data_IF_801234288919
#
_entry.id   IF_801234288919
#
_cell.length_a   1.000
_cell.length_b   1.000
_cell.length_c   1.000
_cell.angle_alpha   90.00
_cell.angle_beta   90.00
_cell.angle_gamma   90.00
#
_symmetry.space_group_name_H-M   'P 1'
#
loop_
_entity.id
_entity.type
_entity.pdbx_description
1 polymer ?
#
# COMPACT_ATOMS: atom_id res chain seq x y z
N UNK A 1 4.39 -20.91 1.54
CA UNK A 1 2.93 -21.25 0.36
C UNK A 1 2.99 -22.73 -0.57
N UNK A 2 3.93 -22.31 -1.44
CA UNK A 2 3.60 -23.82 -2.77
C UNK A 2 3.29 -24.87 -2.03
N UNK A 3 4.76 -25.35 -0.97
CA UNK A 3 5.04 -27.02 -0.42
C UNK A 3 3.39 -27.37 0.44
N UNK A 4 2.30 -26.24 1.17
CA UNK A 4 1.25 -26.76 1.89
C UNK A 4 0.02 -26.92 0.42
N UNK A 5 0.41 -25.89 -0.43
CA UNK A 5 -0.34 -26.14 -2.14
C UNK A 5 -0.32 -27.58 -2.80
N UNK A 6 0.94 -28.28 -2.39
CA UNK A 6 1.25 -29.57 -3.07
C UNK A 6 0.86 -30.72 -1.55
N UNK A 7 1.33 -30.59 -0.69
CA UNK A 7 1.25 -31.49 0.17
C UNK A 7 0.07 -31.49 0.83
N UNK A 8 -0.79 -30.74 1.37
CA UNK A 8 -1.80 -31.13 1.73
C UNK A 8 -3.00 -31.34 1.04
N UNK A 9 -3.95 -32.64 1.85
CA UNK A 9 -4.48 -33.82 0.76
C UNK A 9 -5.83 -32.52 0.70
N UNK A 10 -6.66 -33.07 -0.18
CA UNK A 10 -7.93 -32.52 -0.37
C UNK A 10 -8.78 -32.54 0.80
N UNK A 11 -8.88 -33.43 0.94
CA UNK A 11 -10.15 -34.29 2.32
C UNK A 11 -9.34 -32.90 3.46
N UNK A 12 -8.61 -32.30 3.67
CA UNK A 12 -8.24 -31.46 4.73
C UNK A 12 -8.71 -30.01 4.08
N UNK A 13 -8.88 -29.68 3.04
CA UNK A 13 -9.22 -28.56 2.25
C UNK A 13 -10.65 -28.44 2.18
N UNK A 14 -11.12 -29.38 2.15
CA UNK A 14 -12.68 -29.60 2.28
C UNK A 14 -13.02 -29.06 3.46
N UNK A 15 -12.40 -29.87 4.48
CA UNK A 15 -12.97 -29.48 5.35
C UNK A 15 -12.70 -28.24 6.06
N UNK A 16 -11.37 -27.48 5.61
CA UNK A 16 -11.55 -26.29 5.69
C UNK A 16 -11.81 -25.23 5.36
N UNK A 17 -12.74 -25.38 3.85
CA UNK A 17 -13.75 -24.76 2.97
C UNK A 17 -12.87 -23.79 2.03
N UNK A 18 -11.07 -24.27 1.49
CA UNK A 18 -10.06 -23.63 1.16
C UNK A 18 -10.97 -23.45 -0.42
N UNK A 19 -10.84 -22.35 -0.98
CA UNK A 19 -10.80 -21.79 -1.97
C UNK A 19 -10.20 -20.58 -2.48
N UNK A 20 -10.33 -20.22 -3.76
CA UNK A 20 -9.24 -19.29 -4.56
C UNK A 20 -9.96 -17.74 -5.08
N UNK A 21 -11.48 -17.63 -4.44
CA UNK A 21 -12.29 -16.94 -5.06
C UNK A 21 -11.44 -14.83 -4.53
N UNK A 22 -11.49 -14.78 -2.70
CA UNK A 22 -10.60 -13.93 -2.23
C UNK A 22 -9.53 -13.47 -3.06
N UNK A 23 -8.09 -14.69 -3.50
CA UNK A 23 -7.32 -14.25 -4.31
C UNK A 23 -7.61 -13.60 -5.67
N UNK A 24 -8.30 -14.31 -6.21
CA UNK A 24 -8.91 -13.82 -7.52
C UNK A 24 -9.55 -12.56 -7.94
N UNK A 25 -10.69 -12.12 -7.22
CA UNK A 25 -10.77 -10.89 -6.56
C UNK A 25 -9.98 -10.10 -6.60
N UNK A 26 -8.75 -10.10 -6.17
CA UNK A 26 -7.58 -9.20 -5.56
C UNK A 26 -7.05 -9.55 -6.84
N UNK A 27 -6.57 -10.27 -7.72
CA UNK A 27 -5.92 -10.13 -8.78
C UNK A 27 -6.30 -9.27 -9.68
N UNK A 28 -7.84 -10.39 -10.24
CA UNK A 28 -8.61 -8.95 -11.06
C UNK A 28 -8.40 -7.85 -10.81
N UNK A 29 -8.51 -7.13 -9.30
CA UNK A 29 -8.40 -5.86 -8.69
C UNK A 29 -7.51 -5.37 -9.73
N UNK A 30 -5.98 -5.78 -8.99
CA UNK A 30 -4.72 -5.48 -9.41
C UNK A 30 -4.52 -5.03 -10.78
N UNK A 31 -4.56 -6.07 -11.88
CA UNK A 31 -4.83 -6.16 -12.97
C UNK A 31 -6.01 -4.52 -13.82
N UNK A 32 -6.85 -4.38 -13.36
CA UNK A 32 -7.41 -3.35 -13.41
C UNK A 32 -6.93 -2.10 -12.96
N UNK A 33 -6.18 -2.36 -11.48
CA UNK A 33 -5.60 -0.66 -11.32
C UNK A 33 -4.20 -0.28 -11.98
N UNK A 34 -3.57 -1.17 -12.27
CA UNK A 34 -2.19 -0.97 -12.82
C UNK A 34 -2.69 -0.84 -14.22
N UNK A 35 -3.42 -1.29 -15.20
CA UNK A 35 -3.98 -0.80 -16.13
C UNK A 35 -4.34 0.64 -16.27
N UNK A 36 -5.24 1.39 -15.52
CA UNK A 36 -5.89 2.32 -14.82
C UNK A 36 -4.87 3.84 -15.22
N UNK A 37 -3.62 3.15 -14.10
CA UNK A 37 -2.50 3.83 -13.56
C UNK A 37 -1.98 4.28 -14.76
N UNK A 38 -1.74 3.77 -16.09
CA UNK A 38 -0.82 4.54 -16.84
C UNK A 38 -0.77 6.13 -17.27
N UNK A 39 -2.33 6.22 -17.83
CA UNK A 39 -2.68 7.89 -17.96
C UNK A 39 -2.00 8.51 -16.57
N UNK A 40 -2.32 8.37 -15.58
CA UNK A 40 -2.15 9.16 -13.92
C UNK A 40 -0.15 9.15 -14.35
N UNK A 41 -0.03 8.40 -14.43
CA UNK A 41 1.61 8.14 -14.64
C UNK A 41 2.20 8.94 -15.16
N UNK A 42 2.21 8.38 -16.83
CA UNK A 42 2.39 9.33 -18.01
C UNK A 42 2.17 10.78 -17.92
N UNK A 43 0.77 11.22 -17.10
CA UNK A 43 1.08 12.68 -16.77
C UNK A 43 2.10 13.37 -15.48
N UNK A 44 2.46 12.27 -14.16
CA UNK A 44 3.24 12.55 -13.39
C UNK A 44 4.49 12.56 -14.09
N UNK A 45 4.73 11.66 -15.08
CA UNK A 45 6.07 12.36 -16.04
C UNK A 45 6.72 13.13 -16.22
N UNK A 46 5.64 14.33 -16.58
CA UNK A 46 5.57 15.65 -17.09
C UNK A 46 5.25 16.73 -16.10
N UNK A 47 4.62 16.14 -15.25
CA UNK A 47 4.43 17.14 -14.43
C UNK A 47 4.56 17.22 -12.60
N UNK A 48 5.23 15.66 -12.45
CA UNK A 48 5.60 15.49 -11.29
C UNK A 48 6.20 16.49 -10.05
N UNK A 49 7.11 17.15 -10.96
CA UNK A 49 7.75 18.41 -10.10
C UNK A 49 6.97 18.83 -9.65
N UNK A 50 5.79 19.66 -10.13
CA UNK A 50 4.96 20.73 -10.22
C UNK A 50 4.00 20.09 -9.09
N UNK A 51 3.85 18.82 -8.60
CA UNK A 51 3.03 18.45 -6.73
C UNK A 51 3.57 19.39 -5.70
N UNK A 52 4.86 19.79 -5.72
CA UNK A 52 5.68 20.25 -4.48
C UNK A 52 5.90 19.36 -3.78
N UNK A 53 5.98 17.91 -3.96
CA UNK A 53 6.23 17.02 -3.20
C UNK A 53 7.58 16.86 -3.42
N UNK A 54 8.48 17.53 -2.50
CA UNK A 54 10.37 17.84 -3.24
C UNK A 54 10.97 17.47 -1.57
N UNK A 55 10.31 17.16 -0.63
CA UNK A 55 11.03 16.60 0.23
C UNK A 55 10.63 15.50 1.13
N UNK A 56 11.78 14.33 1.89
CA UNK A 56 10.85 13.09 2.09
C UNK A 56 10.23 13.08 2.88
N UNK A 57 9.46 13.87 3.71
CA UNK A 57 8.08 14.09 4.93
C UNK A 57 7.46 14.20 4.05
N UNK A 58 7.31 15.17 3.15
CA UNK A 58 6.00 14.74 1.53
C UNK A 58 5.06 13.90 1.35
N UNK A 59 6.79 13.22 1.15
CA UNK A 59 6.56 11.83 0.50
C UNK A 59 6.19 10.76 1.28
N UNK A 60 6.35 10.73 2.09
CA UNK A 60 5.97 9.51 3.37
C UNK A 60 4.41 9.97 3.84
N UNK A 61 4.26 11.11 3.95
CA UNK A 61 2.79 11.49 3.93
C UNK A 61 1.93 10.92 2.50
N UNK A 62 2.25 12.03 1.70
CA UNK A 62 1.54 11.66 0.28
C UNK A 62 1.35 10.18 -0.22
N UNK A 63 2.45 9.85 0.01
CA UNK A 63 2.26 8.18 -0.51
C UNK A 63 1.57 6.95 0.56
N UNK A 64 1.97 7.77 1.75
CA UNK A 64 0.73 6.49 2.93
C UNK A 64 -0.82 6.93 2.91
N UNK A 65 -1.00 8.51 2.66
CA UNK A 65 -2.37 8.93 2.26
C UNK A 65 -2.67 7.99 0.85
N UNK A 66 -2.22 8.14 0.12
CA UNK A 66 -3.22 7.24 -0.90
C UNK A 66 -2.93 5.94 -0.89
N UNK A 67 -1.80 5.57 -0.36
CA UNK A 67 -1.53 3.86 0.21
C UNK A 67 -2.77 3.37 0.97
N UNK A 68 -3.03 4.10 1.92
CA UNK A 68 -4.74 3.78 2.68
C UNK A 68 -5.77 3.26 2.37
N UNK A 69 -5.90 3.98 0.72
CA UNK A 69 -6.74 3.64 -0.13
C UNK A 69 -6.65 2.64 -1.35
N UNK A 70 -5.69 3.13 -1.83
CA UNK A 70 -5.41 2.38 -3.33
C UNK A 70 -4.75 0.81 -2.78
N UNK A 71 -3.94 0.53 -2.09
CA UNK A 71 -2.92 -0.83 -2.38
C UNK A 71 -1.59 0.03 -2.41
N UNK A 72 -0.32 -1.01 -1.62
CA UNK A 72 0.81 0.44 -1.95
C UNK A 72 1.46 -0.03 -2.76
N UNK A 73 1.42 -1.01 -3.85
CA UNK A 73 2.37 -1.16 -4.97
C UNK A 73 2.13 -0.54 -5.90
N UNK A 74 0.83 -0.07 -6.27
CA UNK A 74 0.30 0.83 -7.05
C UNK A 74 0.79 2.39 -6.91
N UNK A 75 0.49 2.67 -5.36
CA UNK A 75 0.74 3.71 -4.98
C UNK A 75 2.40 4.15 -4.69
N UNK A 76 2.80 3.27 -4.25
CA UNK A 76 4.84 3.13 -4.54
C UNK A 76 4.90 3.55 -6.12
N UNK A 77 4.67 2.98 -6.73
CA UNK A 77 4.40 3.45 -8.34
C UNK A 77 4.67 4.84 -8.90
N UNK A 78 3.55 4.94 -8.41
CA UNK A 78 2.73 6.71 -8.48
C UNK A 78 3.95 7.64 -7.57
N UNK A 79 4.12 7.39 -6.49
CA UNK A 79 5.22 8.56 -5.92
C UNK A 79 6.91 7.39 -6.34
N UNK A 80 7.41 6.78 -6.79
CA UNK A 80 8.75 6.32 -7.81
C UNK A 80 8.52 7.24 -8.59
N UNK A 81 7.36 7.22 -9.56
CA UNK A 81 7.67 8.12 -10.81
C UNK A 81 7.53 9.45 -10.28
N UNK A 82 7.05 9.71 -9.42
CA UNK A 82 6.90 11.14 -8.94
C UNK A 82 8.18 12.11 -8.73
N UNK A 83 9.22 11.05 -7.52
CA UNK A 83 10.54 11.67 -6.86
C UNK A 83 11.60 11.50 -8.16
N UNK A 84 11.00 10.60 -9.50
CA UNK A 84 12.10 10.64 -10.77
C UNK A 84 12.18 11.66 -11.07
N UNK A 85 11.12 12.83 -11.27
CA UNK A 85 10.89 14.11 -11.71
C UNK A 85 11.88 14.86 -11.27
N UNK A 86 12.53 15.08 -9.90
CA UNK A 86 13.02 16.22 -9.10
C UNK A 86 14.43 15.74 -9.38
N UNK A 87 14.60 14.81 -9.98
CA UNK A 87 16.63 15.00 -10.16
C UNK A 87 17.74 15.06 -9.01
N UNK A 88 17.89 14.95 -7.80
CA UNK A 88 18.18 15.25 -6.25
C UNK A 88 19.60 15.00 -6.91
N UNK A 89 20.70 16.39 -6.43
CA UNK A 89 22.17 16.05 -6.38
C UNK A 89 22.43 15.35 -4.49
N UNK A 90 23.06 14.24 -5.46
CA UNK A 90 23.81 13.50 -4.19
C UNK A 90 23.61 11.88 -4.64
N UNK A 91 23.63 11.33 -3.17
CA UNK A 91 23.17 9.36 -3.53
C UNK A 91 22.00 9.21 -4.22
N UNK A 92 22.18 8.87 -5.35
CA UNK A 92 20.84 7.96 -5.81
C UNK A 92 20.91 6.64 -5.84
N UNK A 93 19.64 6.11 -5.72
CA UNK A 93 19.17 5.01 -6.38
C UNK A 93 17.85 4.70 -7.29
N UNK A 94 18.35 4.46 -8.82
CA UNK A 94 17.77 4.76 -9.92
C UNK A 94 17.11 5.98 -10.19
N UNK A 95 18.07 6.81 -9.79
CA UNK A 95 17.79 8.26 -9.70
C UNK A 95 16.94 8.70 -8.59
N UNK A 96 16.45 8.17 -7.83
CA UNK A 96 15.84 9.02 -7.30
C UNK A 96 16.76 9.13 -5.70
N UNK A 97 16.29 10.56 -4.99
CA UNK A 97 17.62 10.30 -3.83
C UNK A 97 16.63 9.14 -3.17
N UNK A 98 17.93 8.69 -1.48
CA UNK A 98 18.10 7.48 -1.21
C UNK A 98 16.90 7.99 -0.02
N UNK A 99 16.75 9.29 0.81
CA UNK A 99 16.02 9.56 1.68
C UNK A 99 14.44 9.50 1.33
N UNK A 100 14.10 10.08 -0.13
CA UNK A 100 12.46 10.04 -0.89
C UNK A 100 12.38 8.51 -1.27
N UNK A 101 13.31 7.72 -1.40
CA UNK A 101 12.94 6.30 -1.59
C UNK A 101 12.35 5.83 -0.62
N UNK A 102 13.75 5.80 0.34
CA UNK A 102 12.55 5.21 1.74
C UNK A 102 11.82 5.83 2.49
N UNK A 103 11.24 7.23 2.40
CA UNK A 103 10.04 7.43 2.34
C UNK A 103 8.67 7.00 1.68
N UNK A 104 8.99 7.10 0.64
CA UNK A 104 7.54 6.23 -0.63
C UNK A 104 7.71 4.81 -0.28
N UNK A 105 8.95 4.29 0.18
CA UNK A 105 8.44 3.01 0.60
C UNK A 105 7.97 2.72 2.21
N UNK A 106 8.46 3.62 3.00
CA UNK A 106 7.67 3.06 4.17
C UNK A 106 6.27 3.74 4.46
N UNK A 107 6.02 4.90 3.84
CA UNK A 107 4.53 5.74 3.81
C UNK A 107 3.77 4.46 2.64
N UNK A 108 4.44 3.70 1.83
CA UNK A 108 3.42 2.85 1.11
C UNK A 108 2.92 1.77 2.23
N UNK A 109 3.96 0.79 2.85
CA UNK A 109 3.72 0.05 3.44
C UNK A 109 3.22 0.48 4.97
N UNK A 110 3.62 1.36 5.23
CA UNK A 110 3.08 1.43 7.06
C UNK A 110 1.50 2.10 6.94
N UNK A 111 1.55 3.22 6.23
CA UNK A 111 -0.14 3.34 6.18
C UNK A 111 -0.91 2.36 5.27
N UNK A 112 -0.54 1.64 4.50
CA UNK A 112 -1.33 0.71 4.05
C UNK A 112 -2.30 0.27 4.97
N UNK A 113 -2.17 -0.27 6.11
CA UNK A 113 -2.70 -0.81 6.76
C UNK A 113 -4.02 0.23 7.57
N UNK A 114 -4.23 1.61 6.99
CA UNK A 114 -4.90 2.41 7.82
C UNK A 114 -6.85 2.45 7.19
N UNK A 115 -6.64 1.33 6.12
CA UNK A 115 -8.41 0.88 6.11
C UNK A 115 -7.90 -0.33 5.69
N UNK A 116 -9.50 -1.39 5.49
CA UNK A 116 -9.44 -2.52 4.99
C UNK A 116 -9.24 -2.98 3.52
N UNK A 117 -9.27 -1.39 2.62
CA UNK A 117 -8.95 -1.37 1.07
C UNK A 117 -7.35 -0.93 0.99
N UNK A 118 -6.80 -0.71 1.74
CA UNK A 118 -5.54 -0.38 1.58
C UNK A 118 -3.97 -1.15 1.49
N UNK A 119 -4.76 -2.01 1.94
CA UNK A 119 -4.29 -3.59 1.03
C UNK A 119 -4.51 -4.78 0.98
N UNK A 120 -4.40 -5.63 -0.10
CA UNK A 120 -4.98 -6.87 0.32
C UNK A 120 -5.39 -8.10 1.20
N UNK A 121 -4.27 -7.92 2.23
CA UNK A 121 -4.59 -8.65 3.54
C UNK A 121 -5.44 -8.49 4.14
N UNK A 122 -5.47 -6.91 4.34
CA UNK A 122 -6.63 -6.47 5.13
C UNK A 122 -7.56 -6.54 4.79
N UNK A 123 -8.34 -6.44 3.37
CA UNK A 123 -9.50 -6.97 2.63
C UNK A 123 -9.68 -8.08 2.56
N UNK A 124 -8.62 -9.31 2.77
CA UNK A 124 -8.74 -10.81 2.72
C UNK A 124 -8.94 -11.11 4.17
N UNK A 125 -8.85 -10.76 5.03
CA UNK A 125 -8.96 -11.32 6.83
C UNK A 125 -10.09 -10.88 6.88
N UNK A 126 -10.89 -9.51 6.45
CA UNK A 126 -11.73 -8.71 6.75
C UNK A 126 -13.11 -9.98 6.05
N UNK A 127 -12.78 -10.16 4.74
CA UNK A 127 -13.51 -11.74 3.98
C UNK A 127 -13.38 -12.80 4.64
N UNK A 128 -12.86 -13.15 4.83
CA UNK A 128 -12.42 -14.53 5.39
C UNK A 128 -13.46 -14.52 6.97
N UNK A 129 -12.88 -13.56 8.05
CA UNK A 129 -13.64 -13.35 9.39
C UNK A 129 -15.42 -13.24 8.92
N UNK A 130 -16.10 -12.33 8.35
CA UNK A 130 -16.79 -12.45 7.99
C UNK A 130 -17.49 -13.64 7.18
N UNK A 131 -17.22 -14.76 6.09
CA UNK A 131 -17.25 -15.79 6.25
C UNK A 131 -17.92 -16.56 6.83
N UNK A 132 -16.82 -16.67 8.37
CA UNK A 132 -16.58 -17.64 9.06
C UNK A 132 -18.20 -17.05 10.30
N UNK A 133 -18.56 -15.84 10.06
CA UNK A 133 -20.00 -15.16 11.18
C UNK A 133 -19.27 -14.77 12.40
N UNK A 134 -17.83 -13.87 11.88
CA UNK A 134 -17.04 -12.97 13.22
C UNK A 134 -18.28 -11.45 13.13
N UNK A 135 -18.21 -10.81 13.78
CA UNK A 135 -18.61 -9.79 13.62
C UNK A 135 -17.53 -8.46 13.61
N UNK A 136 -16.83 -8.37 12.00
CA UNK A 136 -15.66 -7.26 11.99
C UNK A 136 -16.52 -5.93 12.05
N UNK A 137 -15.48 -4.99 12.54
CA UNK A 137 -15.63 -3.57 12.76
C UNK A 137 -16.19 -2.77 11.07
N UNK A 138 -17.02 -2.09 11.17
CA UNK A 138 -17.54 -0.92 10.02
C UNK A 138 -15.91 -0.30 9.68
N UNK A 139 -16.20 -0.30 8.09
CA UNK A 139 -14.90 0.40 7.50
C UNK A 139 -14.53 1.58 8.22
N UNK A 140 -15.82 2.79 8.64
CA UNK A 140 -14.89 3.55 9.00
C UNK A 140 -14.76 3.63 10.41
N UNK A 141 -14.99 2.54 11.44
CA UNK A 141 -14.70 1.98 12.85
C UNK A 141 -13.56 1.42 12.74
N UNK A 142 -13.19 0.48 11.82
CA UNK A 142 -11.42 0.07 11.39
C UNK A 142 -11.08 1.73 11.18
N UNK A 143 -10.88 2.09 10.19
CA UNK A 143 -10.17 3.10 9.97
C UNK A 143 -9.83 3.90 11.39
N UNK A 144 -11.01 4.65 11.95
CA UNK A 144 -11.04 5.06 13.38
C UNK A 144 -9.68 4.20 14.22
N UNK A 145 -10.06 2.98 14.53
CA UNK A 145 -9.24 2.49 15.54
C UNK A 145 -7.57 2.23 14.97
N UNK A 146 -7.34 2.54 13.57
CA UNK A 146 -6.27 2.14 12.92
C UNK A 146 -5.54 3.14 13.00
N UNK A 147 -6.27 4.24 12.64
CA UNK A 147 -5.93 5.69 12.83
C UNK A 147 -4.97 5.72 14.41
N UNK A 148 -5.84 6.10 15.18
CA UNK A 148 -5.26 6.17 16.62
C UNK A 148 -4.11 5.32 17.21
N UNK A 149 -4.34 4.27 16.02
CA UNK A 149 -2.58 3.39 16.83
C UNK A 149 -1.93 3.99 15.62
N UNK A 150 -2.14 4.18 14.26
CA UNK A 150 -1.18 4.00 13.69
C UNK A 150 -0.57 5.33 13.21
N UNK A 151 -1.06 6.39 12.90
CA UNK A 151 -1.03 8.29 13.39
C UNK A 151 -0.28 9.03 14.10
N UNK A 152 0.16 8.21 15.58
CA UNK A 152 0.99 8.98 16.43
C UNK A 152 2.32 7.97 15.95
N UNK A 153 2.35 6.32 15.66
CA UNK A 153 3.32 6.06 14.80
C UNK A 153 4.03 6.34 13.68
N UNK A 154 3.12 6.98 12.71
CA UNK A 154 3.65 7.71 11.63
C UNK A 154 3.96 9.15 11.67
N UNK A 155 3.56 10.11 12.73
CA UNK A 155 4.40 11.12 13.40
C UNK A 155 5.97 10.95 13.84
N UNK A 156 5.75 9.66 14.72
CA UNK A 156 7.48 9.73 15.35
C UNK A 156 8.43 9.36 14.29
N UNK A 157 7.52 8.46 13.20
CA UNK A 157 8.62 8.04 12.03
C UNK A 157 9.07 9.31 11.05
N UNK A 158 8.21 10.28 11.08
CA UNK A 158 8.33 11.79 10.30
C UNK A 158 9.38 12.09 11.20
N UNK A 159 9.41 12.36 12.40
CA UNK A 159 10.21 13.64 12.90
C UNK A 159 11.62 12.48 13.52
N UNK A 160 11.67 11.44 13.50
CA UNK A 160 13.03 10.84 13.73
C UNK A 160 13.40 10.80 12.31
N UNK A 161 13.18 10.11 11.17
CA UNK A 161 13.52 9.50 9.97
C UNK A 161 13.55 10.56 8.62
N UNK A 162 12.17 11.59 8.90
CA UNK A 162 12.35 12.21 7.61
C UNK A 162 12.09 14.02 7.82
N UNK A 163 12.01 14.21 8.84
CA UNK A 163 12.07 15.85 9.20
C UNK A 163 13.21 16.60 8.43
N UNK A 164 14.90 16.47 8.12
CA UNK A 164 15.38 16.86 7.51
C UNK A 164 15.62 16.60 6.13
#
# INVERSE_FOLDING_TARGET
AGVSLVTTSNAIRLKNSFNYDAIMEVAVLFIGIFICMQAPIAILNVNGASLGIDVPWKFYWATGMLSSFLDNAPTYVVFFETAKTLHPAGATVSGIGVHDLMAISLGAVFMGAMTYIGNGPNFMVKAIAEKNRVKMPSFFGYMGYSCAVLLPLSIVMTLIFFRN
#
